data_IF_815822429496
#
_entry.id   IF_815822429496
#
_cell.length_a   1.000
_cell.length_b   1.000
_cell.length_c   1.000
_cell.angle_alpha   90.00
_cell.angle_beta   90.00
_cell.angle_gamma   90.00
#
_symmetry.space_group_name_H-M   'P 1'
#
loop_
_entity.id
_entity.type
_entity.pdbx_description
1 polymer ?
#
# COMPACT_ATOMS: atom_id res chain seq x y z
N UNK A 1 10.59 -6.80 -5.00
CA UNK A 1 9.72 -7.87 -4.59
C UNK A 1 9.28 -8.39 -6.42
N UNK A 2 8.90 -9.59 -6.44
CA UNK A 2 8.60 -9.83 -7.67
C UNK A 2 7.22 -10.26 -7.51
N UNK A 3 6.85 -9.31 -8.04
CA UNK A 3 5.14 -8.91 -7.93
C UNK A 3 4.31 -10.05 -8.64
N UNK A 4 4.34 -11.02 -9.81
CA UNK A 4 4.11 -11.70 -10.30
C UNK A 4 4.43 -13.14 -9.23
N UNK A 5 5.13 -13.18 -8.89
CA UNK A 5 5.21 -14.51 -8.16
C UNK A 5 4.99 -14.42 -6.95
N UNK A 6 4.17 -13.38 -5.78
CA UNK A 6 3.69 -12.73 -4.96
C UNK A 6 1.80 -12.95 -5.56
N UNK A 7 1.43 -12.80 -6.33
CA UNK A 7 0.20 -12.79 -7.00
C UNK A 7 -0.26 -14.55 -6.86
N UNK A 8 0.82 -14.98 -7.65
CA UNK A 8 1.10 -15.97 -7.58
C UNK A 8 0.41 -17.20 -6.38
N UNK A 9 1.52 -17.14 -5.30
CA UNK A 9 1.47 -17.35 -4.11
C UNK A 9 -0.08 -16.93 -3.17
N UNK A 10 -0.51 -16.06 -3.39
CA UNK A 10 -2.03 -15.50 -3.21
C UNK A 10 -3.39 -16.10 -3.90
N UNK A 11 -2.73 -16.62 -4.93
CA UNK A 11 -4.34 -17.37 -5.58
C UNK A 11 -3.94 -19.15 -5.49
N UNK A 12 -2.67 -19.49 -5.10
CA UNK A 12 -2.64 -20.50 -4.86
C UNK A 12 -3.22 -20.84 -3.23
N UNK A 13 -2.54 -19.78 -2.44
CA UNK A 13 -3.57 -19.78 -0.90
C UNK A 13 -4.89 -19.42 -0.84
N UNK A 14 -5.72 -18.79 -1.76
CA UNK A 14 -6.61 -18.60 -1.79
C UNK A 14 -7.96 -20.15 -2.38
N UNK A 15 -7.07 -20.67 -3.49
CA UNK A 15 -7.55 -21.48 -4.31
C UNK A 15 -7.81 -22.99 -2.95
N UNK A 16 -6.46 -23.23 -2.51
CA UNK A 16 -6.32 -23.94 -1.28
C UNK A 16 -7.47 -23.84 -0.80
N UNK A 17 -8.11 -22.97 -0.15
CA UNK A 17 -9.02 -22.64 1.27
C UNK A 17 -10.54 -22.38 0.09
N UNK A 18 -10.74 -22.42 -1.22
CA UNK A 18 -11.73 -22.26 -1.55
C UNK A 18 -12.93 -20.54 -1.28
N UNK A 19 -11.21 -19.70 -1.13
CA UNK A 19 -12.03 -18.26 -1.15
C UNK A 19 -11.80 -17.35 -2.04
N UNK A 20 -11.78 -17.90 -3.36
CA UNK A 20 -11.74 -17.12 -4.39
C UNK A 20 -13.22 -17.01 -4.55
N UNK A 21 -13.92 -17.64 -4.22
CA UNK A 21 -15.71 -16.66 -4.08
C UNK A 21 -15.75 -15.46 -3.25
N UNK A 22 -14.88 -15.36 -2.50
CA UNK A 22 -14.97 -13.84 -1.56
C UNK A 22 -14.10 -12.67 -1.81
N UNK A 23 -12.99 -12.81 -2.96
CA UNK A 23 -12.11 -12.33 -3.88
C UNK A 23 -12.97 -11.28 -4.97
N UNK A 24 -13.90 -10.84 -4.56
CA UNK A 24 -14.64 -9.72 -5.34
C UNK A 24 -13.67 -7.95 -5.32
N UNK A 25 -13.60 -7.77 -6.18
CA UNK A 25 -12.73 -6.57 -5.99
C UNK A 25 -13.90 -5.33 -4.97
N UNK A 26 -14.83 -5.88 -4.61
CA UNK A 26 -15.47 -4.99 -3.74
C UNK A 26 -14.95 -5.22 -2.35
N UNK A 27 -15.33 -6.72 -2.01
CA UNK A 27 -14.63 -7.12 -0.90
C UNK A 27 -13.00 -7.13 -0.57
N UNK A 28 -11.83 -7.40 -1.69
CA UNK A 28 -10.61 -6.81 -1.66
C UNK A 28 -10.30 -5.07 -1.15
N UNK A 29 -10.80 -4.13 -2.10
CA UNK A 29 -10.96 -3.06 -1.79
C UNK A 29 -11.66 -2.77 -0.22
N UNK A 30 -12.36 -3.20 0.38
CA UNK A 30 -12.89 -3.35 1.58
C UNK A 30 -11.94 -3.77 2.76
N UNK A 31 -11.47 -4.34 2.57
CA UNK A 31 -9.93 -5.00 3.73
C UNK A 31 -9.20 -4.76 3.76
N UNK A 32 -8.74 -4.39 1.48
CA UNK A 32 -7.42 -2.88 1.77
C UNK A 32 -7.42 -1.88 2.64
N UNK A 33 -8.84 -1.15 3.06
CA UNK A 33 -8.86 -0.13 3.46
C UNK A 33 -9.27 -0.17 5.09
N UNK A 34 -9.28 -1.83 5.38
CA UNK A 34 -9.24 -2.18 6.71
C UNK A 34 -7.73 -2.20 7.52
N UNK A 35 -7.46 -2.99 6.73
CA UNK A 35 -5.82 -3.10 6.74
C UNK A 35 -5.03 -1.78 6.72
N UNK A 36 -5.21 -0.92 6.05
CA UNK A 36 -4.46 0.52 6.04
C UNK A 36 -5.49 1.66 7.39
N UNK A 37 -6.47 0.98 8.11
CA UNK A 37 -6.79 1.33 9.15
C UNK A 37 -5.96 1.24 10.47
N UNK A 38 -5.80 -0.37 10.29
CA UNK A 38 -5.04 -0.95 10.97
C UNK A 38 -3.69 -0.72 11.23
N UNK A 39 -2.74 -0.51 9.83
CA UNK A 39 -1.69 0.49 9.66
C UNK A 39 -1.56 2.00 11.08
N UNK A 40 -2.83 2.83 10.28
CA UNK A 40 -2.54 3.69 11.34
C UNK A 40 -2.84 3.94 12.66
N UNK A 41 -3.73 2.92 13.40
CA UNK A 41 -3.94 2.91 14.44
C UNK A 41 -2.63 2.80 15.33
N UNK A 42 -1.62 2.34 14.87
CA UNK A 42 0.11 2.14 15.30
C UNK A 42 0.42 3.57 15.22
N UNK A 43 0.06 4.71 14.53
CA UNK A 43 0.22 6.11 14.86
C UNK A 43 -0.54 6.70 15.43
N UNK A 44 -1.81 6.53 15.52
CA UNK A 44 -3.08 7.64 15.80
C UNK A 44 -2.96 8.69 16.46
N UNK A 45 -2.55 8.27 18.27
CA UNK A 45 -2.18 8.79 19.24
C UNK A 45 -1.02 9.69 19.45
N UNK A 46 0.18 9.23 18.98
CA UNK A 46 1.42 9.86 18.98
C UNK A 46 1.68 11.23 18.27
N UNK A 47 1.96 11.98 18.98
CA UNK A 47 2.97 13.49 18.33
C UNK A 47 3.75 13.02 17.41
N UNK A 48 4.06 14.22 16.55
CA UNK A 48 4.78 13.76 15.46
C UNK A 48 6.66 13.58 15.60
N UNK A 49 6.44 14.15 17.19
CA UNK A 49 8.18 13.21 17.68
C UNK A 49 8.36 11.87 17.93
N UNK A 50 6.95 11.65 18.28
CA UNK A 50 6.76 10.08 19.25
C UNK A 50 6.88 9.46 17.58
N UNK A 51 5.89 9.77 16.75
CA UNK A 51 5.93 8.55 15.64
C UNK A 51 7.29 8.58 15.24
N UNK A 52 8.35 9.36 15.00
CA UNK A 52 9.22 9.39 14.64
C UNK A 52 10.62 8.53 15.18
N UNK A 53 9.98 8.23 16.25
CA UNK A 53 10.80 7.35 17.65
C UNK A 53 10.06 6.02 17.58
N UNK A 54 8.93 5.73 16.40
CA UNK A 54 8.11 3.78 16.93
C UNK A 54 9.38 3.36 16.29
N UNK A 55 10.08 3.23 15.64
CA UNK A 55 11.48 2.30 14.66
C UNK A 55 12.23 1.99 15.74
N UNK A 56 12.38 2.18 17.63
CA UNK A 56 13.07 2.02 18.61
C UNK A 56 12.10 1.27 19.17
N UNK A 57 10.92 1.30 18.89
CA UNK A 57 9.86 0.34 19.69
C UNK A 57 9.70 -1.08 19.08
N UNK A 58 10.22 -1.96 19.25
CA UNK A 58 10.53 -3.38 18.31
C UNK A 58 8.82 -4.16 18.10
N UNK A 59 8.73 -3.83 19.52
CA UNK A 59 6.79 -4.84 19.34
C UNK A 59 6.38 -3.82 18.36
N UNK A 60 6.21 -2.27 18.35
CA UNK A 60 5.74 -1.75 17.36
C UNK A 60 5.58 -1.70 16.47
N UNK A 61 7.16 -1.90 15.60
CA UNK A 61 7.51 -2.14 14.52
C UNK A 61 7.45 -3.20 14.07
N UNK A 62 7.36 -4.41 14.90
CA UNK A 62 6.29 -5.80 14.21
C UNK A 62 5.31 -5.51 13.35
N UNK A 63 4.51 -5.19 14.76
CA UNK A 63 2.86 -5.08 13.97
C UNK A 63 2.93 -4.22 12.92
N UNK A 64 3.63 -2.95 12.48
CA UNK A 64 3.60 -1.76 11.55
C UNK A 64 4.11 -2.79 10.56
N UNK A 65 4.98 -3.61 10.44
CA UNK A 65 5.03 -4.29 9.22
C UNK A 65 4.40 -5.55 9.04
N UNK A 66 3.51 -6.21 10.07
CA UNK A 66 2.63 -6.91 9.30
C UNK A 66 1.05 -6.17 8.88
N UNK A 67 0.70 -4.90 8.88
CA UNK A 67 0.31 -4.22 8.77
C UNK A 67 0.60 -3.81 7.37
N UNK A 68 1.72 -3.06 7.16
CA UNK A 68 2.36 -3.33 5.68
C UNK A 68 2.30 -4.17 5.00
N UNK A 69 2.33 -5.62 5.37
CA UNK A 69 2.10 -6.70 4.53
C UNK A 69 0.74 -6.79 4.11
N UNK A 70 0.27 -6.79 4.79
CA UNK A 70 -1.02 -7.07 4.96
C UNK A 70 -1.79 -6.09 3.86
N UNK A 71 -1.67 -4.77 4.14
CA UNK A 71 -1.86 -3.49 3.22
C UNK A 71 -1.68 -4.40 1.45
N UNK A 72 0.02 -4.80 1.66
CA UNK A 72 0.97 -5.16 0.32
C UNK A 72 0.19 -6.16 -0.60
N UNK A 73 -0.28 -6.97 0.40
CA UNK A 73 -0.83 -8.22 -0.15
C UNK A 73 -2.53 -8.31 -0.91
N UNK A 74 -3.17 -7.37 -0.02
CA UNK A 74 -4.61 -6.95 -0.83
C UNK A 74 -4.73 -5.99 -1.75
N UNK A 75 -3.52 -4.95 -1.77
CA UNK A 75 -3.30 -4.45 -2.82
C UNK A 75 -3.24 -5.08 -4.56
N UNK A 76 -1.84 -6.13 -4.28
CA UNK A 76 -1.40 -6.99 -5.06
C UNK A 76 -2.30 -8.33 -5.67
N UNK A 77 -3.43 -8.41 -4.44
CA UNK A 77 -4.64 -9.19 -5.16
C UNK A 77 -6.03 -8.87 -5.49
N UNK A 78 -5.65 -7.56 -5.16
CA UNK A 78 -7.06 -6.78 -6.06
C UNK A 78 -6.59 -6.51 -7.30
N UNK A 79 -5.00 -5.81 -7.80
CA UNK A 79 -4.65 -5.48 -8.77
C UNK A 79 -4.83 -6.87 -10.11
N UNK A 80 -4.20 -8.21 -9.28
CA UNK A 80 -4.68 -9.81 -10.03
C UNK A 80 -5.55 -9.77 -10.46
N UNK A 81 -7.01 -10.02 -9.38
CA UNK A 81 -8.22 -9.97 -9.84
C UNK A 81 -9.14 -9.32 -10.50
N UNK A 82 -8.50 -7.44 -11.23
CA UNK A 82 -8.34 -6.61 -12.22
C UNK A 82 -8.13 -6.34 -13.39
N UNK A 83 -6.70 -7.86 -13.47
CA UNK A 83 -5.89 -7.96 -14.68
C UNK A 83 -5.09 -6.88 -14.63
N UNK A 84 -4.60 -5.86 -13.67
CA UNK A 84 -3.83 -4.75 -13.63
C UNK A 84 -2.57 -5.42 -14.10
N UNK A 85 -1.67 -4.39 -14.63
CA UNK A 85 -0.10 -4.64 -14.42
C UNK A 85 0.28 -3.65 -13.26
N UNK A 86 0.27 -4.05 -12.76
CA UNK A 86 0.79 -2.85 -11.22
C UNK A 86 2.43 -2.37 -11.13
N UNK A 87 2.94 -2.88 -12.03
CA UNK A 87 4.25 -2.22 -12.33
C UNK A 87 4.39 -1.20 -13.33
N UNK A 88 3.78 -1.17 -14.63
CA UNK A 88 3.54 -0.46 -15.27
C UNK A 88 2.65 0.66 -14.60
N UNK A 89 1.58 0.05 -14.08
CA UNK A 89 0.79 1.48 -14.06
C UNK A 89 1.61 2.05 -12.54
N UNK A 90 2.22 1.52 -12.10
CA UNK A 90 3.65 2.69 -10.91
C UNK A 90 4.32 3.04 -12.07
N UNK A 91 5.35 2.87 -12.66
CA UNK A 91 5.97 3.29 -13.36
C UNK A 91 5.29 4.32 -14.18
N UNK A 92 4.11 4.24 -14.93
CA UNK A 92 3.21 5.76 -15.44
C UNK A 92 3.33 6.48 -14.27
N UNK A 93 2.67 5.79 -12.89
CA UNK A 93 1.77 7.18 -11.95
C UNK A 93 3.41 8.28 -11.45
N UNK A 94 4.18 7.37 -11.55
CA UNK A 94 5.91 7.88 -10.92
C UNK A 94 6.04 9.28 -11.96
N UNK A 95 6.06 9.03 -13.58
CA UNK A 95 6.09 9.90 -14.79
C UNK A 95 5.24 10.81 -14.53
N UNK A 96 3.84 10.64 -14.25
CA UNK A 96 2.60 11.65 -14.28
C UNK A 96 3.23 12.69 -12.69
N UNK A 97 3.53 11.80 -11.72
CA UNK A 97 4.03 12.62 -10.60
C UNK A 97 5.28 13.72 -10.50
N UNK A 98 6.37 13.20 -11.63
CA UNK A 98 7.62 14.03 -11.73
C UNK A 98 6.89 15.01 -12.59
N UNK A 99 6.09 15.01 -13.98
CA UNK A 99 5.60 16.17 -14.54
C UNK A 99 4.63 17.24 -13.59
N UNK A 100 4.12 16.42 -13.00
CA UNK A 100 3.24 17.43 -11.94
C UNK A 100 3.88 18.63 -10.82
N UNK A 101 5.46 17.67 -10.42
CA UNK A 101 6.21 18.30 -9.66
C UNK A 101 7.52 18.32 -10.24
N UNK A 102 8.03 19.52 -10.66
CA UNK A 102 9.16 19.62 -11.08
C UNK A 102 10.03 19.84 -9.99
N UNK A 103 11.04 19.07 -9.65
CA UNK A 103 12.07 19.20 -8.77
C UNK A 103 12.56 20.65 -8.68
N UNK A 104 12.76 21.73 -9.49
CA UNK A 104 12.51 23.14 -9.41
C UNK A 104 11.86 23.48 -8.67
N UNK A 105 10.88 23.59 -8.97
CA UNK A 105 9.60 23.99 -8.67
C UNK A 105 9.12 23.69 -7.25
N UNK A 106 9.20 22.26 -7.04
CA UNK A 106 8.34 21.44 -6.09
C UNK A 106 9.49 21.47 -4.83
N UNK A 107 10.79 21.88 -4.67
CA UNK A 107 11.42 21.61 -3.74
C UNK A 107 11.60 22.50 -2.35
N UNK A 108 11.43 21.93 -1.42
CA UNK A 108 11.03 22.46 0.06
C UNK A 108 10.00 23.10 -0.08
N UNK A 109 8.53 23.07 -0.46
CA UNK A 109 7.64 23.24 -0.50
C UNK A 109 6.47 22.02 -0.48
N UNK A 110 5.26 21.55 0.22
CA UNK A 110 4.17 20.65 0.44
C UNK A 110 2.79 21.70 -0.93
N UNK A 111 3.10 22.84 -1.45
CA UNK A 111 1.90 23.46 -2.18
C UNK A 111 1.35 22.24 -3.24
N UNK A 112 0.15 22.10 -3.55
CA UNK A 112 -0.18 21.19 -4.79
C UNK A 112 0.57 21.76 -5.78
N UNK A 113 0.31 21.09 -7.04
CA UNK A 113 0.86 21.54 -8.42
C UNK A 113 0.44 22.24 -8.94
N UNK A 114 -0.91 22.85 -8.36
CA UNK A 114 -1.58 23.73 -9.41
C UNK A 114 -1.64 25.24 -8.29
N UNK A 115 -0.66 25.19 -7.71
CA UNK A 115 -0.07 25.87 -6.53
C UNK A 115 1.57 26.36 -6.47
N UNK A 116 2.25 25.72 -7.48
CA UNK A 116 3.80 25.84 -7.51
C UNK A 116 3.83 26.80 -8.67
#
# INVERSE_FOLDING_TARGET
MDVVKVQQQLRDFASERDWEQFHTPKNLASALAVEAAELLENFQWLTDEQARLVKDDAERMRRIEEEIADVTLYLLRLADVLSLDLQDAVDRKLRINADKYPADKARGNAKKYNEL
#
